data_IF_898904570535
#
_entry.id   IF_898904570535
#
_cell.length_a   1.000
_cell.length_b   1.000
_cell.length_c   1.000
_cell.angle_alpha   90.00
_cell.angle_beta   90.00
_cell.angle_gamma   90.00
#
_symmetry.space_group_name_H-M   'P 1'
#
loop_
_entity.id
_entity.type
_entity.pdbx_description
1 polymer ?
#
# COMPACT_ATOMS: atom_id res chain seq x y z
N UNK A 1 -54.78 8.69 1.21
CA UNK A 1 -53.98 9.60 1.84
C UNK A 1 -52.72 8.40 1.16
N UNK A 2 -52.49 9.00 0.64
CA UNK A 2 -50.87 8.09 -0.34
C UNK A 2 -49.83 7.71 0.63
N UNK A 3 -49.13 7.07 0.66
CA UNK A 3 -47.90 7.14 1.60
C UNK A 3 -46.85 7.42 0.66
N UNK A 4 -45.64 8.57 1.57
CA UNK A 4 -44.58 9.44 0.54
C UNK A 4 -43.83 7.93 0.25
N UNK A 5 -43.18 8.24 -1.09
CA UNK A 5 -42.87 6.41 -1.69
C UNK A 5 -41.41 6.76 -0.65
N UNK A 6 -40.86 5.55 -0.06
CA UNK A 6 -39.63 5.24 0.45
C UNK A 6 -38.16 5.74 0.06
N UNK A 7 -38.37 5.82 -2.00
CA UNK A 7 -37.48 6.06 -2.32
C UNK A 7 -36.80 7.44 -2.45
N UNK A 8 -38.53 8.46 -2.24
CA UNK A 8 -38.42 10.21 -1.94
C UNK A 8 -37.42 10.88 -1.22
N UNK A 9 -37.78 9.93 0.27
CA UNK A 9 -36.87 10.30 1.54
C UNK A 9 -35.33 10.70 1.45
N UNK A 10 -34.66 9.25 1.14
CA UNK A 10 -33.28 8.77 0.65
C UNK A 10 -32.70 10.15 0.07
N UNK A 11 -33.55 10.40 -1.57
CA UNK A 11 -32.94 11.45 -2.40
C UNK A 11 -32.74 12.84 -1.53
N UNK A 12 -34.21 13.45 -0.74
CA UNK A 12 -34.42 14.34 -0.11
C UNK A 12 -33.13 14.28 1.16
N UNK A 13 -32.82 13.77 1.78
CA UNK A 13 -31.58 13.22 2.87
C UNK A 13 -30.41 13.49 1.65
N UNK A 14 -30.30 12.86 0.91
CA UNK A 14 -28.64 13.23 0.63
C UNK A 14 -28.52 14.70 -0.09
N UNK A 15 -29.54 15.27 -0.46
CA UNK A 15 -29.85 16.62 -1.26
C UNK A 15 -29.38 17.67 0.61
N UNK A 16 -30.20 17.10 1.74
CA UNK A 16 -29.54 18.08 2.72
C UNK A 16 -28.61 17.99 3.38
N UNK A 17 -27.65 16.98 3.38
CA UNK A 17 -26.60 15.89 3.98
C UNK A 17 -25.39 17.28 3.80
N UNK A 18 -24.53 17.64 4.85
CA UNK A 18 -23.10 18.02 4.57
C UNK A 18 -22.94 17.65 3.92
N UNK A 19 -21.63 18.56 3.13
CA UNK A 19 -20.52 18.09 1.65
C UNK A 19 -19.57 17.36 2.64
N UNK A 20 -19.50 17.40 4.00
CA UNK A 20 -18.17 16.48 4.78
C UNK A 20 -18.77 15.14 5.04
N UNK A 21 -19.61 15.24 5.37
CA UNK A 21 -20.50 13.41 5.31
C UNK A 21 -21.25 13.06 4.01
N UNK A 22 -21.58 13.75 2.73
CA UNK A 22 -21.24 13.30 1.65
C UNK A 22 -20.33 12.50 0.93
N UNK A 23 -18.53 13.30 2.04
CA UNK A 23 -17.10 12.95 1.57
C UNK A 23 -17.17 11.62 1.77
N UNK A 24 -17.71 11.93 3.22
CA UNK A 24 -17.31 10.33 3.96
C UNK A 24 -17.67 8.83 3.94
N UNK A 25 -19.12 9.43 3.28
CA UNK A 25 -20.03 7.98 2.60
C UNK A 25 -19.45 7.63 1.81
N UNK A 26 -19.26 8.66 0.21
CA UNK A 26 -18.39 8.37 -0.95
C UNK A 26 -17.48 7.74 -0.97
N UNK A 27 -16.58 8.21 0.12
CA UNK A 27 -15.26 7.49 0.00
C UNK A 27 -15.70 5.64 0.77
N UNK A 28 -16.11 6.15 1.89
CA UNK A 28 -16.81 4.41 2.65
C UNK A 28 -17.04 3.62 1.43
N UNK A 29 -18.21 3.58 0.68
CA UNK A 29 -19.12 3.16 -0.28
C UNK A 29 -17.80 3.29 -1.61
N UNK A 30 -16.91 3.71 -2.23
CA UNK A 30 -15.95 3.92 -2.91
C UNK A 30 -14.75 2.36 -2.82
N UNK A 31 -14.88 2.49 -1.47
CA UNK A 31 -13.15 1.38 -0.41
C UNK A 31 -14.22 0.09 -1.00
N UNK A 32 -15.44 -0.41 -0.55
CA UNK A 32 -16.08 -1.38 -0.20
C UNK A 32 -16.42 -1.67 -1.82
N UNK A 33 -17.17 -1.19 -2.86
CA UNK A 33 -17.83 -1.75 -4.17
C UNK A 33 -17.08 -0.64 -5.13
N UNK A 34 -16.18 -1.85 -6.11
CA UNK A 34 -15.13 -1.46 -7.28
C UNK A 34 -16.66 -0.67 -7.90
N UNK A 35 -17.42 -1.41 -8.63
CA UNK A 35 -18.09 -0.26 -9.59
C UNK A 35 -18.29 1.23 -9.09
N UNK A 36 -18.96 1.36 -7.90
CA UNK A 36 -18.49 2.88 -7.44
C UNK A 36 -17.30 3.40 -7.29
N UNK A 37 -16.67 2.86 -7.31
CA UNK A 37 -14.65 3.20 -6.92
C UNK A 37 -14.54 3.75 -8.98
N UNK A 38 -14.79 3.01 -9.28
CA UNK A 38 -14.48 2.95 -11.15
C UNK A 38 -15.48 4.26 -11.69
N UNK A 39 -16.54 4.04 -10.99
CA UNK A 39 -17.41 5.58 -11.31
C UNK A 39 -16.99 6.92 -10.47
N UNK A 40 -16.62 6.96 -9.41
CA UNK A 40 -15.97 8.16 -8.54
C UNK A 40 -14.91 8.64 -9.31
N UNK A 41 -14.14 7.52 -9.94
CA UNK A 41 -12.63 7.95 -10.92
C UNK A 41 -12.79 8.57 -12.28
N UNK A 42 -13.77 7.98 -12.67
CA UNK A 42 -14.12 8.58 -14.16
C UNK A 42 -14.79 9.48 -14.09
N UNK A 43 -15.55 10.39 -12.74
CA UNK A 43 -16.08 11.86 -13.06
C UNK A 43 -15.11 12.50 -12.63
N UNK A 44 -14.35 12.01 -11.32
CA UNK A 44 -13.66 12.95 -10.37
C UNK A 44 -12.32 13.20 -11.23
N UNK A 45 -11.97 12.13 -11.59
CA UNK A 45 -10.70 12.35 -12.03
C UNK A 45 -10.22 12.51 -13.54
N UNK A 46 -11.09 12.60 -14.30
CA UNK A 46 -11.39 13.05 -15.70
C UNK A 46 -11.71 14.64 -16.02
N UNK A 47 -12.30 15.24 -14.74
CA UNK A 47 -12.62 16.61 -14.91
C UNK A 47 -11.68 17.82 -15.25
N UNK A 48 -10.39 16.66 -14.72
CA UNK A 48 -8.96 17.91 -14.28
C UNK A 48 -8.66 18.25 -15.80
N UNK A 49 -9.34 17.91 -16.94
CA UNK A 49 -8.62 17.85 -18.38
C UNK A 49 -9.44 18.54 -19.31
N UNK A 50 -11.25 19.02 -18.56
CA UNK A 50 -11.93 19.58 -19.99
C UNK A 50 -11.89 20.91 -19.24
N UNK A 51 -11.46 21.51 -17.91
CA UNK A 51 -11.94 23.05 -17.78
C UNK A 51 -11.16 24.00 -18.72
N UNK A 52 -9.92 23.96 -19.41
CA UNK A 52 -9.54 24.54 -20.09
C UNK A 52 -9.76 24.69 -21.68
N UNK A 53 -10.85 24.06 -21.93
CA UNK A 53 -11.17 23.67 -23.23
C UNK A 53 -12.78 24.68 -24.08
N UNK A 54 -12.85 25.57 -23.47
CA UNK A 54 -14.41 26.38 -23.78
C UNK A 54 -13.89 27.60 -24.58
N UNK A 55 -14.50 27.83 -25.70
CA UNK A 55 -14.11 28.42 -26.92
C UNK A 55 -13.21 29.06 -27.08
N UNK A 56 -13.19 28.05 -28.72
CA UNK A 56 -13.24 29.10 -29.97
C UNK A 56 -13.77 28.09 -30.99
N UNK A 57 -14.50 28.68 -31.61
CA UNK A 57 -15.36 28.07 -32.52
C UNK A 57 -14.41 27.83 -33.58
N UNK A 58 -14.40 26.81 -34.33
CA UNK A 58 -13.77 26.50 -35.55
C UNK A 58 -14.77 26.02 -36.89
N UNK A 59 -14.68 27.30 -37.85
CA UNK A 59 -15.14 27.23 -38.98
C UNK A 59 -14.57 26.19 -40.28
N UNK A 60 -14.96 25.39 -40.93
CA UNK A 60 -14.16 24.30 -41.53
C UNK A 60 -13.11 25.04 -42.59
N UNK A 61 -12.27 23.90 -42.66
CA UNK A 61 -11.15 23.86 -43.83
C UNK A 61 -9.94 22.74 -43.04
N UNK A 62 -9.82 21.89 -43.72
CA UNK A 62 -9.09 20.68 -43.65
C UNK A 62 -8.08 21.03 -43.78
N UNK A 63 -6.80 20.85 -44.12
CA UNK A 63 -5.76 20.46 -44.44
C UNK A 63 -5.10 18.93 -44.17
N UNK A 64 -5.18 17.69 -44.72
CA UNK A 64 -3.92 16.89 -45.06
C UNK A 64 -2.67 17.19 -44.43
N UNK A 65 -2.21 16.51 -43.39
CA UNK A 65 -1.08 16.10 -43.11
C UNK A 65 -0.81 15.15 -42.23
N UNK A 66 0.03 13.91 -42.68
CA UNK A 66 0.67 13.02 -42.16
C UNK A 66 1.52 13.19 -40.81
N UNK A 67 0.64 12.96 -39.33
CA UNK A 67 1.60 13.43 -38.17
C UNK A 67 2.38 11.90 -37.81
N UNK A 68 3.44 11.50 -37.82
CA UNK A 68 4.29 11.00 -36.41
C UNK A 68 3.48 11.14 -35.12
N UNK A 69 3.39 9.60 -35.05
CA UNK A 69 2.58 9.39 -33.44
C UNK A 69 4.02 9.73 -32.55
N UNK A 70 4.45 10.82 -32.29
CA UNK A 70 5.39 11.47 -31.35
C UNK A 70 4.56 10.83 -29.97
N UNK A 71 4.51 9.95 -29.26
CA UNK A 71 4.49 9.90 -27.97
C UNK A 71 5.39 10.46 -26.88
N UNK A 72 4.90 11.03 -26.70
CA UNK A 72 5.33 12.31 -25.27
C UNK A 72 6.01 11.41 -24.04
N UNK A 73 7.69 11.53 -24.48
CA UNK A 73 7.98 11.05 -23.74
C UNK A 73 8.06 11.62 -22.36
N UNK A 74 8.09 10.50 -20.72
CA UNK A 74 7.77 11.23 -19.69
C UNK A 74 9.32 12.02 -19.04
N UNK A 75 8.69 13.24 -19.03
CA UNK A 75 10.29 14.23 -18.47
C UNK A 75 11.28 13.60 -17.67
N UNK A 76 10.63 12.43 -16.87
CA UNK A 76 11.30 11.57 -15.69
C UNK A 76 11.00 10.88 -15.87
N UNK A 77 11.89 9.22 -15.26
CA UNK A 77 11.92 8.46 -15.40
C UNK A 77 13.04 7.46 -14.65
N UNK A 78 12.48 6.27 -14.15
CA UNK A 78 13.51 5.47 -12.78
C UNK A 78 14.87 4.57 -13.63
N UNK A 79 15.83 5.12 -13.14
CA UNK A 79 17.14 4.08 -13.62
C UNK A 79 16.53 2.65 -13.16
N UNK A 80 16.73 1.90 -14.05
CA UNK A 80 16.47 0.39 -13.70
C UNK A 80 17.75 -0.17 -12.87
N UNK A 81 18.63 0.37 -12.75
CA UNK A 81 19.81 -0.37 -11.67
C UNK A 81 19.81 0.66 -10.26
N UNK A 82 19.93 1.78 -10.42
CA UNK A 82 19.96 2.68 -9.16
C UNK A 82 18.94 3.40 -8.56
N UNK A 83 17.97 3.12 -9.36
CA UNK A 83 16.04 3.28 -9.23
C UNK A 83 15.62 4.75 -8.86
N UNK A 84 16.87 5.53 -9.08
CA UNK A 84 16.37 7.06 -8.99
C UNK A 84 16.19 7.28 -10.40
N UNK A 85 15.07 8.32 -9.68
CA UNK A 85 14.19 9.23 -10.71
C UNK A 85 15.45 9.60 -11.58
N UNK A 86 15.38 10.01 -12.94
CA UNK A 86 16.32 11.60 -13.36
C UNK A 86 15.30 11.76 -14.62
N UNK A 87 16.08 12.86 -15.07
CA UNK A 87 15.67 13.57 -16.24
C UNK A 87 15.83 13.43 -17.73
N UNK A 88 15.20 12.45 -18.05
CA UNK A 88 15.15 11.87 -19.04
C UNK A 88 15.96 13.23 -20.53
N UNK A 89 15.78 13.89 -20.28
CA UNK A 89 15.95 15.52 -20.93
C UNK A 89 17.43 15.92 -20.93
N UNK A 90 18.11 15.49 -19.44
CA UNK A 90 19.20 15.65 -19.10
C UNK A 90 20.61 14.11 -18.55
N UNK A 91 19.86 12.84 -19.51
CA UNK A 91 20.59 11.73 -19.55
C UNK A 91 21.67 11.72 -20.41
N UNK A 92 22.60 11.87 -19.90
CA UNK A 92 24.05 11.74 -20.33
C UNK A 92 25.03 10.54 -20.50
N UNK A 93 26.22 10.46 -20.80
CA UNK A 93 26.78 9.27 -20.55
C UNK A 93 27.53 9.35 -19.21
N UNK A 94 26.96 10.49 -18.56
CA UNK A 94 27.78 9.97 -16.97
C UNK A 94 26.99 10.35 -15.80
N UNK A 95 25.61 10.62 -15.93
CA UNK A 95 24.54 11.09 -15.44
C UNK A 95 24.25 10.18 -13.82
N UNK A 96 24.61 8.43 -14.17
CA UNK A 96 24.36 7.64 -13.60
C UNK A 96 26.35 7.08 -13.15
N UNK A 97 26.57 7.58 -12.03
CA UNK A 97 27.02 7.62 -11.46
C UNK A 97 27.17 5.97 -10.17
N UNK A 98 27.72 4.94 -10.68
CA UNK A 98 27.73 3.56 -10.02
C UNK A 98 29.06 3.35 -9.77
N UNK A 99 29.91 3.29 -8.86
CA UNK A 99 31.01 2.60 -8.83
C UNK A 99 31.13 1.62 -8.07
N UNK A 100 31.99 0.40 -8.51
CA UNK A 100 33.18 0.33 -7.93
C UNK A 100 34.31 -0.15 -8.96
N UNK A 101 35.44 1.05 -8.60
CA UNK A 101 37.00 0.93 -9.62
C UNK A 101 37.56 0.20 -9.07
N UNK A 102 37.81 -0.86 -8.89
CA UNK A 102 39.72 -1.34 -8.36
C UNK A 102 40.08 -0.86 -9.34
N UNK A 103 41.35 -0.41 -9.10
CA UNK A 103 42.39 0.60 -9.39
C UNK A 103 43.33 -0.42 -10.72
N UNK A 104 43.31 -0.29 -12.05
CA UNK A 104 44.21 -0.16 -12.62
C UNK A 104 44.75 0.12 -14.21
N UNK A 105 44.37 1.45 -14.81
CA UNK A 105 45.14 1.84 -15.89
C UNK A 105 44.24 2.02 -17.67
N UNK A 106 45.02 1.99 -18.43
CA UNK A 106 44.40 3.35 -18.94
C UNK A 106 43.21 3.18 -20.61
N UNK A 107 43.15 4.45 -21.10
CA UNK A 107 42.40 4.52 -22.47
C UNK A 107 43.09 3.64 -23.66
N UNK A 108 41.82 3.05 -24.51
CA UNK A 108 41.62 3.27 -25.43
C UNK A 108 40.43 2.87 -26.44
N UNK A 109 39.94 3.57 -27.64
CA UNK A 109 38.66 3.31 -28.04
C UNK A 109 38.65 2.00 -28.81
N UNK A 110 37.55 1.22 -28.52
CA UNK A 110 37.34 -0.05 -29.45
C UNK A 110 36.02 -0.72 -28.36
N UNK A 111 35.03 -0.99 -30.03
CA UNK A 111 33.80 -1.33 -29.55
C UNK A 111 34.19 -3.14 -29.28
N UNK A 112 33.95 -3.17 -28.48
CA UNK A 112 34.40 -4.76 -27.91
C UNK A 112 33.20 -5.16 -26.92
N UNK A 113 31.74 -5.48 -27.07
CA UNK A 113 31.08 -6.15 -26.61
C UNK A 113 31.33 -7.54 -26.65
N UNK A 114 31.93 -7.90 -25.46
CA UNK A 114 31.90 -9.48 -25.17
C UNK A 114 30.76 -10.24 -25.32
N UNK A 115 30.36 -11.50 -25.33
CA UNK A 115 29.24 -12.03 -25.36
C UNK A 115 28.87 -12.24 -24.09
N UNK A 116 27.38 -11.52 -23.53
CA UNK A 116 27.15 -12.15 -22.24
C UNK A 116 26.93 -13.68 -21.89
N UNK A 117 27.69 -14.58 -20.64
CA UNK A 117 27.02 -15.78 -20.54
C UNK A 117 26.04 -15.61 -20.74
N UNK A 118 25.74 -16.88 -21.60
CA UNK A 118 24.08 -17.21 -21.79
C UNK A 118 23.10 -17.58 -20.41
N UNK A 119 22.58 -16.32 -20.14
CA UNK A 119 21.72 -16.30 -19.26
C UNK A 119 20.45 -17.32 -19.53
N UNK A 120 20.18 -18.48 -18.34
CA UNK A 120 19.66 -19.30 -18.27
C UNK A 120 17.79 -19.02 -18.69
N UNK A 121 17.34 -18.76 -19.36
CA UNK A 121 15.63 -18.26 -19.59
C UNK A 121 14.73 -18.88 -18.72
N UNK A 122 15.07 -20.13 -18.04
CA UNK A 122 14.07 -20.71 -17.13
C UNK A 122 13.62 -20.05 -16.13
N UNK A 123 14.49 -18.91 -15.18
CA UNK A 123 14.73 -18.73 -13.74
C UNK A 123 12.95 -17.57 -13.86
N UNK A 124 12.12 -18.22 -13.04
CA UNK A 124 10.55 -17.59 -12.57
C UNK A 124 10.94 -16.04 -12.31
N UNK A 125 10.03 -15.26 -13.15
CA UNK A 125 9.98 -13.77 -13.18
C UNK A 125 10.21 -13.17 -12.08
N UNK A 126 11.44 -12.34 -11.58
CA UNK A 126 11.65 -11.49 -10.31
C UNK A 126 10.87 -10.74 -10.20
N UNK A 127 9.81 -11.43 -9.15
CA UNK A 127 8.81 -10.45 -8.82
C UNK A 127 9.43 -9.68 -7.98
N UNK A 128 9.05 -8.08 -8.24
CA UNK A 128 9.92 -6.99 -7.76
C UNK A 128 9.44 -7.11 -6.29
N UNK A 129 9.90 -7.65 -5.06
CA UNK A 129 9.84 -7.57 -3.81
C UNK A 129 9.43 -6.09 -3.01
N UNK A 130 8.70 -6.44 -2.41
CA UNK A 130 7.78 -5.16 -2.15
C UNK A 130 9.10 -4.41 -0.75
N UNK A 131 9.39 -3.18 -0.63
CA UNK A 131 10.69 -2.55 -0.22
C UNK A 131 9.81 -2.67 1.89
N UNK A 132 8.31 -2.63 1.76
CA UNK A 132 7.70 -2.97 3.02
C UNK A 132 6.81 -4.03 3.02
N UNK A 133 6.77 -4.98 3.86
CA UNK A 133 5.70 -6.02 4.23
C UNK A 133 5.33 -6.27 5.76
N UNK A 134 4.19 -6.53 5.71
CA UNK A 134 4.06 -7.03 7.28
C UNK A 134 4.46 -8.20 7.70
N UNK A 135 4.67 -8.39 9.36
CA UNK A 135 5.22 -9.38 9.59
C UNK A 135 3.83 -10.31 10.33
N UNK A 136 4.13 -11.41 9.92
CA UNK A 136 3.45 -12.58 9.84
C UNK A 136 3.31 -12.85 11.82
N UNK A 137 4.46 -12.53 12.60
CA UNK A 137 4.75 -12.69 14.07
C UNK A 137 4.64 -11.46 15.06
N UNK A 138 4.61 -10.78 14.94
CA UNK A 138 4.64 -9.03 15.57
C UNK A 138 3.60 -8.52 15.42
N UNK A 139 3.07 -8.67 13.66
CA UNK A 139 1.98 -7.54 12.74
C UNK A 139 2.71 -6.15 12.96
N UNK A 140 3.77 -6.61 12.83
CA UNK A 140 4.38 -4.30 12.76
C UNK A 140 4.93 -4.68 10.99
N UNK A 141 4.68 -3.95 10.15
CA UNK A 141 5.26 -3.03 8.73
C UNK A 141 6.83 -2.88 8.72
N UNK A 142 8.07 -3.78 8.45
CA UNK A 142 9.13 -3.75 8.30
C UNK A 142 9.50 -3.88 7.00
N UNK A 143 10.56 -3.26 6.87
CA UNK A 143 11.59 -3.04 5.81
C UNK A 143 12.59 -4.23 5.11
N UNK A 144 12.18 -4.81 3.99
CA UNK A 144 12.75 -6.30 3.75
C UNK A 144 14.39 -6.37 3.52
N UNK A 145 14.39 -4.71 3.32
CA UNK A 145 16.40 -4.64 2.98
C UNK A 145 17.04 -4.38 4.34
N UNK A 146 15.99 -4.18 5.14
CA UNK A 146 16.73 -4.20 7.06
C UNK A 146 16.21 -4.95 8.12
N UNK A 147 16.27 -6.71 7.30
CA UNK A 147 15.36 -7.75 8.33
C UNK A 147 16.82 -7.80 8.89
N UNK A 148 17.22 -7.64 10.12
CA UNK A 148 18.30 -8.43 10.82
C UNK A 148 17.81 -9.13 11.48
N UNK A 149 18.63 -10.58 12.32
CA UNK A 149 18.32 -11.70 13.14
C UNK A 149 17.39 -11.18 13.97
N UNK A 150 17.67 -10.00 14.83
CA UNK A 150 17.05 -9.39 15.91
C UNK A 150 16.22 -8.02 15.92
N UNK A 151 15.26 -8.44 14.80
CA UNK A 151 14.69 -6.95 14.53
C UNK A 151 13.34 -7.52 15.02
N UNK A 152 12.67 -8.49 14.72
CA UNK A 152 11.57 -8.93 15.12
C UNK A 152 11.30 -9.35 16.36
N UNK A 153 10.90 -8.26 17.44
CA UNK A 153 10.24 -9.05 19.08
C UNK A 153 8.78 -9.22 19.11
N UNK A 154 8.20 -10.01 19.26
CA UNK A 154 7.26 -10.57 19.70
C UNK A 154 6.38 -11.74 20.48
N UNK A 155 5.60 -12.34 20.74
CA UNK A 155 4.87 -12.97 21.59
C UNK A 155 4.38 -14.69 20.95
N UNK A 156 4.98 -15.38 21.09
CA UNK A 156 4.62 -16.76 20.31
C UNK A 156 3.15 -17.54 21.59
N UNK A 157 2.96 -16.99 22.16
CA UNK A 157 1.96 -17.25 23.21
C UNK A 157 0.36 -16.81 23.07
N UNK A 158 -0.57 -17.10 23.52
CA UNK A 158 -2.19 -16.38 22.93
C UNK A 158 -1.84 -14.82 24.65
N UNK A 159 -2.39 -14.14 24.12
CA UNK A 159 -3.32 -13.17 25.20
C UNK A 159 -4.45 -13.54 25.45
N UNK A 160 -4.21 -13.72 26.95
CA UNK A 160 -5.75 -14.25 27.83
C UNK A 160 -5.56 -13.16 28.75
N UNK A 161 -7.12 -13.46 29.25
CA UNK A 161 -7.21 -12.30 30.81
C UNK A 161 -6.74 -12.71 31.69
N UNK A 162 -6.55 -11.92 32.48
CA UNK A 162 -6.03 -12.39 33.70
C UNK A 162 -6.62 -12.54 35.16
N UNK A 163 -7.51 -13.51 35.20
CA UNK A 163 -8.96 -14.04 35.76
C UNK A 163 -8.20 -14.04 37.14
N UNK A 164 -6.67 -14.39 37.50
CA UNK A 164 -6.20 -14.36 39.12
C UNK A 164 -5.66 -13.20 39.55
N UNK A 165 -5.83 -11.80 38.66
CA UNK A 165 -5.54 -10.92 39.16
C UNK A 165 -6.41 -9.71 39.80
N UNK A 166 -5.78 -9.10 40.32
CA UNK A 166 -6.78 -7.80 41.11
C UNK A 166 -7.48 -6.75 39.88
N UNK A 167 -6.71 -7.14 38.63
CA UNK A 167 -6.87 -6.07 37.78
C UNK A 167 -8.72 -5.51 37.32
N UNK A 168 -9.39 -6.96 36.87
CA UNK A 168 -10.57 -6.89 37.04
C UNK A 168 -11.61 -6.93 37.50
N UNK A 169 -10.67 -6.79 39.14
CA UNK A 169 -11.82 -7.14 40.37
C UNK A 169 -12.95 -6.69 40.39
N UNK A 170 -13.02 -5.24 40.29
CA UNK A 170 -14.40 -4.13 40.00
C UNK A 170 -15.48 -4.45 38.85
N UNK A 171 -14.88 -5.31 37.54
CA UNK A 171 -15.53 -5.04 36.25
C UNK A 171 -16.50 -6.45 36.47
N UNK A 172 -17.84 -6.19 36.76
CA UNK A 172 -18.70 -7.17 36.73
C UNK A 172 -19.12 -7.23 35.05
N UNK A 173 -19.13 -8.22 34.32
CA UNK A 173 -19.34 -8.50 32.47
C UNK A 173 -20.75 -7.96 32.84
N UNK A 174 -21.75 -8.27 33.35
CA UNK A 174 -22.88 -8.64 32.99
C UNK A 174 -23.61 -6.98 33.36
N UNK A 175 -23.04 -6.23 33.55
CA UNK A 175 -23.13 -4.48 33.87
C UNK A 175 -22.18 -3.79 33.07
N UNK A 176 -20.96 -3.79 32.57
CA UNK A 176 -19.34 -3.06 32.15
C UNK A 176 -19.37 -4.25 30.82
N UNK A 177 -20.10 -5.32 30.13
CA UNK A 177 -19.83 -5.78 28.96
C UNK A 177 -18.54 -6.73 29.62
N UNK A 178 -18.18 -7.44 28.27
CA UNK A 178 -16.94 -8.17 27.82
C UNK A 178 -15.72 -7.78 28.66
N UNK A 179 -14.86 -8.64 28.92
CA UNK A 179 -13.90 -8.04 29.43
C UNK A 179 -12.71 -8.43 27.91
N UNK A 180 -13.08 -9.62 27.75
CA UNK A 180 -12.15 -10.48 26.25
C UNK A 180 -13.08 -9.72 24.80
N UNK A 181 -12.43 -8.62 24.76
CA UNK A 181 -12.67 -7.56 23.42
C UNK A 181 -10.92 -7.04 22.91
N UNK A 182 -10.80 -6.62 21.56
CA UNK A 182 -9.94 -6.15 21.67
C UNK A 182 -9.83 -4.93 21.78
N UNK A 183 -10.97 -4.16 21.84
CA UNK A 183 -11.12 -2.64 22.64
C UNK A 183 -10.31 -2.74 23.72
N UNK A 184 -10.82 -3.73 24.59
CA UNK A 184 -10.27 -3.51 26.44
C UNK A 184 -9.09 -4.17 26.25
N UNK A 185 -8.65 -5.09 24.69
CA UNK A 185 -6.84 -5.65 25.17
C UNK A 185 -5.96 -4.47 24.64
N UNK A 186 -6.46 -3.30 23.67
CA UNK A 186 -5.85 -2.20 22.99
C UNK A 186 -5.63 -1.19 24.32
N UNK A 187 -6.68 -0.94 24.88
CA UNK A 187 -7.08 -0.22 25.63
C UNK A 187 -6.17 0.38 27.64
N UNK A 188 -7.21 -1.55 27.93
CA UNK A 188 -6.34 -2.23 28.75
C UNK A 188 -5.24 -3.11 28.86
N UNK A 189 -3.95 -3.50 28.33
CA UNK A 189 -3.44 -4.21 28.12
C UNK A 189 -2.37 -5.19 29.28
N UNK A 190 -2.36 -4.71 30.11
CA UNK A 190 -2.10 -4.86 31.58
C UNK A 190 -2.68 -6.05 32.55
N UNK A 191 -4.41 -5.78 31.90
CA UNK A 191 -5.28 -6.46 32.15
C UNK A 191 -5.70 -8.34 32.00
N UNK A 192 -4.00 -8.35 30.66
CA UNK A 192 -4.07 -9.40 30.28
C UNK A 192 -2.63 -10.07 30.50
N UNK A 193 -2.84 -11.37 29.97
CA UNK A 193 -1.59 -12.09 30.62
C UNK A 193 -0.65 -12.85 28.72
N UNK A 194 0.50 -12.96 28.31
CA UNK A 194 0.76 -13.95 27.71
C UNK A 194 0.94 -15.41 27.92
N UNK A 195 0.18 -15.88 28.06
CA UNK A 195 0.06 -17.64 28.24
C UNK A 195 0.73 -18.21 27.06
N UNK A 196 1.59 -19.21 27.60
CA UNK A 196 2.15 -19.91 27.03
C UNK A 196 3.67 -19.69 26.12
N UNK A 197 4.07 -18.37 26.29
CA UNK A 197 5.09 -18.29 26.34
C UNK A 197 6.39 -17.75 27.25
N UNK A 198 5.78 -16.53 27.89
CA UNK A 198 6.68 -15.87 28.87
C UNK A 198 5.77 -15.05 30.10
N UNK A 199 4.38 -15.73 30.11
CA UNK A 199 3.35 -14.96 31.43
C UNK A 199 3.60 -13.73 31.85
N UNK A 200 3.97 -12.67 31.01
CA UNK A 200 4.01 -11.53 31.41
C UNK A 200 2.88 -10.56 30.73
N UNK A 201 2.71 -9.67 31.50
CA UNK A 201 1.72 -8.87 31.14
C UNK A 201 1.43 -8.48 29.69
N UNK A 202 0.18 -7.99 29.06
CA UNK A 202 0.31 -7.98 27.85
C UNK A 202 0.90 -6.45 27.06
N UNK A 203 1.20 -5.77 27.90
CA UNK A 203 1.98 -4.62 27.55
C UNK A 203 3.32 -4.52 27.57
N UNK A 204 3.65 -5.87 28.16
CA UNK A 204 5.36 -6.22 28.11
C UNK A 204 5.66 -6.71 26.51
N UNK A 205 6.73 -5.89 26.56
CA UNK A 205 7.68 -6.33 25.13
C UNK A 205 7.64 -8.06 24.74
N UNK A 206 7.62 -8.38 23.47
CA UNK A 206 8.08 -9.71 23.37
C UNK A 206 9.37 -10.51 23.81
N UNK A 207 9.03 -11.68 24.39
CA UNK A 207 9.76 -12.50 24.63
C UNK A 207 10.47 -13.86 23.91
N UNK A 208 10.82 -13.65 22.51
CA UNK A 208 10.96 -14.04 21.10
C UNK A 208 11.58 -12.98 20.33
N UNK A 209 12.46 -13.59 19.78
CA UNK A 209 13.77 -12.38 18.89
C UNK A 209 14.02 -13.12 17.84
N UNK A 210 13.40 -12.26 16.66
CA UNK A 210 13.97 -13.38 15.09
C UNK A 210 13.56 -12.46 14.16
N UNK A 211 14.17 -12.72 12.87
CA UNK A 211 13.46 -12.21 11.52
C UNK A 211 12.20 -11.85 11.55
N UNK A 212 11.65 -10.44 10.94
CA UNK A 212 10.65 -10.71 10.50
C UNK A 212 10.29 -11.73 9.42
N UNK A 213 9.10 -12.31 9.95
CA UNK A 213 8.81 -13.46 7.97
C UNK A 213 7.91 -12.53 7.54
N UNK A 214 7.69 -12.36 6.42
CA UNK A 214 6.18 -12.02 5.80
C UNK A 214 5.13 -12.92 5.60
N UNK A 215 3.89 -12.41 5.97
CA UNK A 215 2.92 -13.01 5.68
C UNK A 215 2.67 -13.24 4.12
N UNK A 216 2.12 -14.92 4.39
CA UNK A 216 2.12 -15.43 2.47
C UNK A 216 0.90 -15.00 1.74
N UNK A 217 1.26 -14.42 1.03
CA UNK A 217 0.47 -13.64 -0.19
C UNK A 217 -0.43 -14.96 -0.83
N UNK A 218 -1.70 -15.10 0.03
CA UNK A 218 -2.74 -15.89 -0.70
C UNK A 218 -3.25 -15.54 -1.69
N UNK A 219 -2.84 -15.95 -2.79
CA UNK A 219 -3.43 -15.75 -3.86
C UNK A 219 -4.82 -16.75 -3.65
N UNK A 220 -5.81 -15.87 -3.70
CA UNK A 220 -7.22 -16.64 -4.04
C UNK A 220 -7.64 -17.05 -5.38
N UNK A 221 -7.34 -18.40 -4.98
CA UNK A 221 -7.39 -19.54 -6.50
C UNK A 221 -8.55 -18.85 -7.01
N UNK A 222 -8.95 -18.09 -8.01
CA UNK A 222 -10.31 -17.85 -8.73
C UNK A 222 -10.54 -19.59 -8.65
N UNK A 223 -11.77 -19.99 -8.57
CA UNK A 223 -12.50 -21.19 -8.97
C UNK A 223 -13.06 -20.82 -10.11
N UNK A 224 -12.70 -21.88 -11.02
CA UNK A 224 -12.99 -21.88 -12.48
C UNK A 224 -14.91 -22.23 -12.75
#
# INVERSE_FOLDING_TARGET
>A
MSSPSSQQTLVDAIHAASPELLREILLRIAFVDRPCREAVEQEFLVQTVQSSFSRLSWDGSAPSQTRSSSTKRRRYECCARCEREYDVTKNDGEACRWHPVPEAAPTTGGNNCLPLPEVNVDAPASTKRKRYEMCEQCHKEFDTTKNSSDACVWHSGDLEVDVYGDFWADHDEDYHGEIDTEEMREEFPDGFIWEGCCEQRGSAKGCEVSEHVAAPFTAKKRRS
#
